data_IF_724589377925
#
_entry.id   IF_724589377925
#
_cell.length_a   1.000
_cell.length_b   1.000
_cell.length_c   1.000
_cell.angle_alpha   90.00
_cell.angle_beta   90.00
_cell.angle_gamma   90.00
#
_symmetry.space_group_name_H-M   'P 1'
#
loop_
_entity.id
_entity.type
_entity.pdbx_description
1 polymer ?
#
# COMPACT_ATOMS: atom_id res chain seq x y z
N UNK A 1 71.31 -19.90 16.52
CA UNK A 1 70.53 -18.93 15.85
C UNK A 1 69.67 -19.10 17.70
N UNK A 2 68.46 -18.56 17.85
CA UNK A 2 67.95 -18.22 19.58
C UNK A 2 67.16 -19.67 20.06
N UNK A 3 67.16 -19.56 21.66
CA UNK A 3 66.13 -20.03 21.79
C UNK A 3 64.79 -19.42 22.01
N UNK A 4 63.80 -20.57 23.13
CA UNK A 4 62.42 -20.21 23.79
C UNK A 4 62.02 -21.58 23.51
N UNK A 5 61.77 -22.38 24.59
CA UNK A 5 61.08 -22.55 25.76
C UNK A 5 59.34 -22.82 25.51
N UNK A 6 59.01 -23.95 26.36
CA UNK A 6 57.49 -24.52 26.50
C UNK A 6 56.52 -23.34 27.24
N UNK A 7 55.35 -23.54 26.77
CA UNK A 7 54.10 -23.32 28.12
C UNK A 7 52.84 -23.51 27.33
N UNK A 8 52.74 -24.94 28.04
CA UNK A 8 51.17 -25.26 28.00
C UNK A 8 50.92 -24.38 29.14
N UNK A 9 49.02 -24.28 28.96
CA UNK A 9 48.63 -23.47 29.49
C UNK A 9 46.74 -23.73 30.04
N UNK A 10 46.51 -23.88 30.69
CA UNK A 10 45.06 -24.69 31.04
C UNK A 10 43.97 -24.59 30.50
N UNK A 11 42.59 -25.27 30.37
CA UNK A 11 41.65 -24.86 30.19
C UNK A 11 40.82 -24.08 31.19
N UNK A 12 40.09 -23.02 30.91
CA UNK A 12 39.03 -22.16 31.74
C UNK A 12 38.01 -22.53 31.53
N UNK A 13 37.15 -23.02 31.78
CA UNK A 13 35.50 -23.41 31.53
C UNK A 13 35.05 -22.19 31.68
N UNK A 14 34.26 -21.29 31.38
CA UNK A 14 33.95 -19.88 31.05
C UNK A 14 31.79 -20.62 31.58
N UNK A 15 31.44 -20.50 32.46
CA UNK A 15 30.17 -20.55 32.70
C UNK A 15 29.15 -19.56 31.69
N UNK A 16 28.58 -20.59 31.03
CA UNK A 16 27.42 -20.42 30.02
C UNK A 16 26.32 -19.85 31.13
N UNK A 17 26.36 -18.49 31.40
CA UNK A 17 25.24 -17.99 32.71
C UNK A 17 24.12 -18.09 31.24
N UNK A 18 22.84 -18.38 31.00
CA UNK A 18 21.44 -18.60 30.86
C UNK A 18 21.18 -17.24 30.16
N UNK A 19 21.12 -16.77 28.90
CA UNK A 19 20.58 -16.05 28.51
C UNK A 19 18.80 -16.50 28.08
N UNK A 20 18.07 -16.02 29.00
CA UNK A 20 16.73 -16.75 29.07
C UNK A 20 16.25 -16.49 27.32
N UNK A 21 15.50 -17.24 26.84
CA UNK A 21 15.14 -17.43 25.71
C UNK A 21 13.74 -17.06 26.07
N UNK A 22 13.71 -15.91 26.24
CA UNK A 22 12.24 -15.29 25.52
C UNK A 22 12.01 -15.21 23.91
N UNK A 23 11.15 -16.70 23.52
CA UNK A 23 10.67 -16.61 22.26
C UNK A 23 10.82 -14.94 21.55
N UNK A 24 11.18 -14.80 21.25
CA UNK A 24 11.35 -13.40 20.20
C UNK A 24 10.07 -13.85 19.20
N UNK A 25 9.76 -13.58 19.21
CA UNK A 25 7.98 -14.09 18.67
C UNK A 25 8.36 -13.52 17.38
N UNK A 26 8.48 -14.65 16.56
CA UNK A 26 8.36 -13.32 14.83
C UNK A 26 7.35 -12.71 14.85
N UNK A 27 7.71 -11.79 14.23
CA UNK A 27 7.12 -9.92 13.56
C UNK A 27 6.43 -10.77 13.01
N UNK A 28 4.82 -10.75 13.25
CA UNK A 28 3.43 -11.14 12.36
C UNK A 28 3.32 -10.85 11.46
N UNK A 29 3.86 -8.85 11.56
CA UNK A 29 3.62 -7.93 10.34
C UNK A 29 4.01 -8.68 8.94
N UNK A 30 3.43 -9.29 8.33
CA UNK A 30 4.21 -9.57 7.08
C UNK A 30 2.92 -9.20 6.08
N UNK A 31 2.85 -8.41 4.87
CA UNK A 31 1.72 -7.78 3.69
C UNK A 31 1.63 -6.74 3.19
N UNK A 32 0.92 -6.68 2.63
CA UNK A 32 -0.12 -4.92 2.04
C UNK A 32 -0.36 -4.43 3.51
N UNK A 33 -0.14 -3.02 4.40
CA UNK A 33 -1.22 -2.74 5.12
C UNK A 33 -1.25 -1.10 4.60
N UNK A 34 -2.82 -0.77 5.09
CA UNK A 34 -3.56 0.69 4.96
C UNK A 34 -3.71 0.99 6.28
N UNK A 35 -2.97 2.12 6.53
CA UNK A 35 -3.06 2.51 7.61
C UNK A 35 -4.02 3.70 7.87
N UNK A 36 -4.63 4.46 8.40
CA UNK A 36 -5.69 5.98 8.58
C UNK A 36 -5.24 6.13 9.64
N UNK A 37 -4.78 7.82 9.23
CA UNK A 37 -4.61 8.64 10.54
C UNK A 37 -5.40 9.81 10.75
N UNK A 38 -5.70 9.48 11.87
CA UNK A 38 -6.94 11.02 12.09
C UNK A 38 -6.63 12.12 13.42
N UNK A 39 -5.98 12.99 12.77
CA UNK A 39 -5.63 14.66 13.36
C UNK A 39 -6.57 14.57 14.82
N UNK A 40 -5.77 15.12 15.67
CA UNK A 40 -6.66 15.10 17.31
C UNK A 40 -6.89 16.69 16.98
N UNK A 41 -6.64 17.39 15.91
CA UNK A 41 -7.05 19.05 16.11
C UNK A 41 -7.46 19.09 14.44
N UNK A 42 -8.42 19.61 13.83
CA UNK A 42 -8.60 19.94 12.58
C UNK A 42 -8.10 21.11 12.61
N UNK A 43 -7.33 21.91 11.78
CA UNK A 43 -6.55 22.80 11.59
C UNK A 43 -7.79 23.45 10.29
N UNK A 44 -8.72 24.40 10.84
CA UNK A 44 -9.61 24.95 9.89
C UNK A 44 -9.12 25.07 8.45
N UNK A 45 -9.24 24.43 7.63
CA UNK A 45 -9.07 24.76 6.15
C UNK A 45 -8.37 23.42 4.98
N UNK A 46 -8.60 22.20 5.94
CA UNK A 46 -8.19 21.19 5.39
C UNK A 46 -8.24 19.61 6.28
N UNK A 47 -9.43 19.38 6.12
CA UNK A 47 -9.35 17.70 7.16
C UNK A 47 -9.20 17.21 6.43
N UNK A 48 -8.29 16.81 6.88
CA UNK A 48 -7.51 15.44 5.79
C UNK A 48 -6.28 14.53 6.78
N UNK A 49 -6.91 13.17 6.92
CA UNK A 49 -5.44 12.46 7.85
C UNK A 49 -4.92 12.52 6.67
N UNK A 50 -3.89 11.56 7.50
CA UNK A 50 -2.72 10.40 6.76
C UNK A 50 -3.35 9.05 6.47
N UNK A 51 -3.65 8.85 4.65
CA UNK A 51 -3.72 7.64 4.74
C UNK A 51 -2.19 6.93 4.30
N UNK A 52 -1.49 6.09 5.02
CA UNK A 52 -0.48 5.15 4.85
C UNK A 52 -0.87 3.86 3.87
N UNK A 53 -0.15 3.33 2.87
CA UNK A 53 0.18 2.45 2.66
C UNK A 53 1.16 1.83 1.70
N UNK A 54 1.35 0.34 2.25
CA UNK A 54 1.94 -0.49 1.60
C UNK A 54 2.69 -1.40 2.35
N UNK A 55 3.94 -1.97 1.94
CA UNK A 55 4.34 -3.34 2.51
C UNK A 55 5.29 -2.97 3.83
N UNK A 56 5.14 -4.02 4.68
CA UNK A 56 5.63 -4.37 5.76
C UNK A 56 6.06 -5.89 6.19
N UNK A 57 7.21 -5.96 6.23
CA UNK A 57 8.12 -7.06 5.96
C UNK A 57 8.75 -7.50 7.76
N UNK A 58 8.08 -8.31 8.70
CA UNK A 58 8.72 -8.47 9.91
C UNK A 58 9.38 -9.61 9.58
N UNK A 59 10.82 -9.63 10.54
CA UNK A 59 11.47 -10.07 10.77
C UNK A 59 12.30 -10.78 12.24
N UNK A 60 12.33 -11.17 12.85
CA UNK A 60 12.28 -11.53 14.38
C UNK A 60 11.48 -10.33 15.36
N UNK A 61 11.81 -9.64 15.87
CA UNK A 61 10.97 -8.25 16.45
C UNK A 61 10.89 -6.97 15.53
N UNK A 62 11.87 -6.79 14.24
CA UNK A 62 12.22 -5.84 13.41
C UNK A 62 11.06 -5.98 12.48
N UNK A 63 10.31 -4.64 11.60
CA UNK A 63 9.78 -4.28 10.93
C UNK A 63 10.46 -3.61 9.58
N UNK A 64 10.77 -3.40 8.58
CA UNK A 64 11.26 -3.01 7.46
C UNK A 64 9.80 -3.23 6.55
N UNK A 65 10.03 -2.06 5.82
CA UNK A 65 8.64 -1.65 4.86
C UNK A 65 8.76 -0.37 3.70
N UNK A 66 8.24 -0.21 3.07
CA UNK A 66 7.95 0.83 2.21
C UNK A 66 6.20 1.81 2.14
N UNK A 67 6.08 2.98 2.52
CA UNK A 67 5.05 2.97 2.78
C UNK A 67 4.85 4.31 1.64
N UNK A 68 3.18 4.42 1.13
CA UNK A 68 3.32 5.43 -0.20
C UNK A 68 2.06 6.46 1.11
N UNK A 69 2.31 7.57 0.81
CA UNK A 69 1.35 8.74 1.43
C UNK A 69 0.26 9.24 0.37
N UNK A 70 -1.03 8.79 0.82
CA UNK A 70 -2.19 9.68 -0.07
C UNK A 70 -2.69 10.74 1.12
N UNK A 71 -2.96 11.79 0.19
CA UNK A 71 -3.87 13.10 1.06
C UNK A 71 -2.90 14.21 2.16
N UNK A 72 -1.38 13.97 1.56
CA UNK A 72 -0.57 14.85 1.98
C UNK A 72 -0.83 15.98 2.40
N UNK A 73 -1.57 16.75 1.60
CA UNK A 73 -1.83 18.26 1.73
C UNK A 73 -0.80 18.87 0.79
N UNK A 74 0.12 18.03 -0.16
CA UNK A 74 1.28 18.61 -1.09
C UNK A 74 2.63 18.72 -0.46
N UNK A 75 2.20 17.68 1.04
CA UNK A 75 4.20 17.57 1.31
C UNK A 75 4.68 16.42 1.09
N UNK A 76 4.05 15.16 0.51
CA UNK A 76 4.48 14.36 0.10
C UNK A 76 3.62 13.62 -1.54
N UNK A 77 4.60 13.52 -2.60
CA UNK A 77 3.78 13.02 -4.01
C UNK A 77 3.36 11.73 -3.17
N UNK A 78 1.94 10.88 -4.14
CA UNK A 78 1.66 9.81 -3.70
C UNK A 78 2.65 8.70 -4.25
N UNK A 79 3.38 8.85 -5.08
CA UNK A 79 4.24 7.76 -5.75
C UNK A 79 5.42 7.81 -5.14
N UNK A 80 5.29 8.41 -3.94
CA UNK A 80 6.83 8.41 -3.63
C UNK A 80 6.99 7.72 -2.13
N UNK A 81 8.15 6.43 -2.82
CA UNK A 81 8.37 5.52 -1.96
C UNK A 81 9.11 6.22 -0.72
N UNK A 82 8.62 5.90 0.68
CA UNK A 82 9.15 6.05 1.94
C UNK A 82 9.39 5.08 2.72
N UNK A 83 10.75 4.79 2.67
CA UNK A 83 11.14 3.61 3.70
C UNK A 83 10.72 3.76 5.39
N UNK A 84 10.45 2.51 5.64
CA UNK A 84 9.33 2.59 7.09
C UNK A 84 10.57 1.52 7.62
N UNK A 85 10.73 1.96 9.19
CA UNK A 85 11.66 0.80 9.66
C UNK A 85 10.58 0.44 11.62
N UNK A 86 10.64 -0.27 12.31
CA UNK A 86 9.94 -0.51 13.29
C UNK A 86 10.31 -1.63 13.96
N UNK A 87 9.42 -2.36 15.09
CA UNK A 87 9.38 -3.17 15.69
C UNK A 87 7.79 -3.89 16.13
N UNK A 88 8.08 -5.29 16.07
CA UNK A 88 6.78 -5.88 16.77
C UNK A 88 7.19 -6.85 18.40
N UNK A 89 6.28 -6.57 18.91
CA UNK A 89 6.44 -7.33 20.44
C UNK A 89 5.71 -8.25 20.14
N UNK A 90 4.73 -8.43 19.30
CA UNK A 90 3.25 -9.37 19.29
C UNK A 90 2.29 -9.48 20.08
N UNK A 91 2.29 -7.81 21.06
CA UNK A 91 1.22 -7.38 21.21
C UNK A 91 0.73 -5.76 20.71
N UNK A 92 2.36 -4.82 20.81
CA UNK A 92 2.49 -3.49 20.55
C UNK A 92 3.20 -3.86 18.93
N UNK A 93 3.25 -2.28 17.98
CA UNK A 93 3.53 -1.94 16.76
C UNK A 93 4.56 -0.65 17.53
N UNK A 94 5.38 -0.46 16.38
CA UNK A 94 6.28 0.92 16.53
C UNK A 94 6.80 0.84 14.95
N UNK A 95 6.01 2.00 14.16
CA UNK A 95 6.52 2.39 13.25
C UNK A 95 7.47 3.90 12.78
N UNK A 96 7.98 4.02 12.01
CA UNK A 96 8.58 5.22 11.99
C UNK A 96 9.34 5.10 10.47
N UNK A 97 9.09 6.32 9.59
CA UNK A 97 9.20 6.49 8.12
C UNK A 97 10.35 6.99 8.37
N UNK A 98 11.56 6.67 7.27
CA UNK A 98 12.32 8.11 6.91
C UNK A 98 11.43 9.24 6.80
N UNK A 99 12.79 10.30 6.52
CA UNK A 99 12.89 11.74 6.76
C UNK A 99 12.27 11.79 5.55
N UNK A 100 11.76 11.69 4.63
CA UNK A 100 11.03 11.70 3.36
C UNK A 100 10.69 13.54 3.50
N UNK A 101 11.11 14.19 3.08
CA UNK A 101 10.69 15.66 2.27
C UNK A 101 10.80 16.61 3.73
N UNK A 102 11.87 16.25 4.66
CA UNK A 102 11.74 16.64 6.22
C UNK A 102 10.81 16.02 6.91
N UNK A 103 10.02 15.21 6.67
CA UNK A 103 9.09 14.85 7.39
C UNK A 103 9.20 13.28 7.79
N UNK A 104 8.94 12.96 9.00
CA UNK A 104 9.14 11.97 10.33
C UNK A 104 7.86 11.64 10.36
N UNK A 105 6.75 10.38 10.15
CA UNK A 105 5.62 10.46 11.11
C UNK A 105 6.29 8.88 11.70
N UNK A 106 5.55 8.67 12.99
CA UNK A 106 6.25 7.89 14.01
C UNK A 106 5.10 7.07 14.22
N UNK A 107 4.56 5.74 14.19
CA UNK A 107 3.08 4.99 14.81
C UNK A 107 3.23 4.64 15.62
N UNK A 108 2.38 4.51 16.73
CA UNK A 108 2.66 3.50 17.89
C UNK A 108 1.10 2.89 18.28
N UNK A 109 1.44 1.42 18.09
CA UNK A 109 -0.34 1.08 18.32
C UNK A 109 -0.30 -0.59 18.75
N UNK A 110 -1.72 -1.29 19.40
CA UNK A 110 -1.90 -2.30 19.93
C UNK A 110 -1.77 -3.33 18.04
N UNK A 111 -0.81 -4.44 18.01
CA UNK A 111 -1.18 -5.49 17.05
C UNK A 111 -1.85 -6.38 17.34
N UNK A 112 -3.04 -6.93 16.42
CA UNK A 112 -3.54 -8.30 16.57
C UNK A 112 -3.37 -9.16 16.55
N UNK A 113 -3.06 -10.91 17.32
CA UNK A 113 -2.21 -11.88 17.14
C UNK A 113 -2.19 -12.35 16.13
N UNK A 114 -3.12 -11.90 14.89
CA UNK A 114 -2.60 -12.83 13.94
C UNK A 114 -1.71 -11.61 12.56
N UNK A 115 -1.43 -10.29 13.43
CA UNK A 115 -0.71 -9.19 12.89
C UNK A 115 -1.87 -8.37 11.78
N UNK A 116 -3.01 -8.72 11.59
CA UNK A 116 -3.53 -8.16 10.58
C UNK A 116 -4.55 -7.24 10.94
N UNK A 117 -4.05 -6.32 12.15
CA UNK A 117 -5.09 -5.71 12.60
C UNK A 117 -4.27 -4.67 13.34
N UNK A 118 -3.84 -3.04 13.58
CA UNK A 118 -3.97 -2.01 13.86
C UNK A 118 -4.87 -1.29 14.88
N UNK A 119 -4.37 -1.11 16.04
CA UNK A 119 -5.97 -0.47 16.84
C UNK A 119 -5.30 0.27 17.99
N UNK A 120 -5.95 1.13 18.59
CA UNK A 120 -5.85 2.21 19.84
C UNK A 120 -4.52 2.84 19.52
N UNK A 121 -4.19 2.99 17.99
CA UNK A 121 -2.87 3.78 17.66
C UNK A 121 -2.47 5.39 17.92
N UNK A 122 -1.68 5.34 18.03
CA UNK A 122 -1.08 7.30 17.89
C UNK A 122 -0.03 7.43 16.45
N UNK A 123 -0.55 8.67 16.19
CA UNK A 123 0.48 9.08 15.32
C UNK A 123 1.13 10.34 15.63
N UNK A 124 2.26 10.94 15.53
CA UNK A 124 3.22 11.81 15.55
C UNK A 124 3.70 12.08 14.47
N UNK A 125 3.95 13.28 13.76
CA UNK A 125 4.53 13.42 12.80
C UNK A 125 5.76 14.82 13.20
N UNK A 126 7.09 14.38 12.66
CA UNK A 126 8.04 16.00 13.41
C UNK A 126 8.69 16.01 12.14
N UNK A 127 8.52 17.54 11.73
CA UNK A 127 9.12 18.18 10.21
C UNK A 127 8.43 19.38 9.96
N UNK A 128 9.32 19.87 8.78
CA UNK A 128 8.75 21.62 8.27
C UNK A 128 7.31 21.42 7.53
N UNK A 129 6.98 20.48 6.65
CA UNK A 129 5.20 20.59 6.51
C UNK A 129 4.46 20.06 7.23
N UNK A 130 4.18 20.50 9.10
CA UNK A 130 3.19 19.73 9.50
C UNK A 130 1.95 20.63 10.08
N UNK A 131 1.03 20.25 9.12
CA UNK A 131 -0.09 20.67 9.22
C UNK A 131 -0.92 19.90 10.62
N UNK A 132 -0.58 19.07 10.77
CA UNK A 132 -1.24 17.61 11.87
C UNK A 132 0.03 16.83 12.66
N UNK A 133 0.24 17.70 13.28
CA UNK A 133 1.44 16.95 14.18
C UNK A 133 1.04 15.74 15.14
N UNK A 134 -0.51 15.61 15.21
CA UNK A 134 -0.66 14.06 16.08
C UNK A 134 -1.78 13.72 16.00
N UNK A 135 -2.29 12.52 16.18
CA UNK A 135 -3.28 12.22 16.58
C UNK A 135 -3.36 10.53 16.75
N UNK A 136 -4.74 9.63 16.24
CA UNK A 136 -4.79 8.68 16.42
C UNK A 136 -4.94 7.99 14.90
N UNK A 137 -4.46 6.40 15.31
CA UNK A 137 -4.12 5.71 13.54
C UNK A 137 -5.01 4.42 14.00
N UNK A 138 -5.65 4.19 13.08
CA UNK A 138 -6.19 2.69 12.82
C UNK A 138 -5.39 1.73 11.41
N UNK A 139 -5.12 0.85 11.91
CA UNK A 139 -5.06 -0.05 10.26
C UNK A 139 -5.26 -1.11 9.98
N UNK A 140 -5.07 -1.71 8.98
CA UNK A 140 -5.37 -3.15 8.73
C UNK A 140 -4.51 -3.71 7.60
N UNK A 141 -4.49 -4.78 7.11
CA UNK A 141 -3.56 -6.18 6.32
C UNK A 141 -4.40 -6.19 5.59
N UNK A 142 -4.23 -5.67 4.29
CA UNK A 142 -5.07 -6.01 3.11
C UNK A 142 -4.97 -7.07 2.39
N UNK A 143 -5.99 -7.29 2.26
CA UNK A 143 -5.89 -9.15 1.57
C UNK A 143 -5.69 -8.55 -0.27
N UNK A 144 -4.97 -9.39 -0.80
CA UNK A 144 -4.67 -9.31 -2.47
C UNK A 144 -5.56 -9.42 -2.59
N UNK A 145 -5.57 -7.86 -4.46
CA UNK A 145 -6.63 -8.05 -4.96
C UNK A 145 -6.34 -9.38 -6.03
N UNK A 146 -6.88 -10.70 -5.66
CA UNK A 146 -6.85 -11.39 -6.39
C UNK A 146 -8.39 -12.16 -6.65
N UNK A 147 -8.57 -12.76 -7.99
CA UNK A 147 -9.62 -13.18 -8.13
C UNK A 147 -10.50 -12.79 -9.44
N UNK A 148 -11.78 -13.30 -9.43
CA UNK A 148 -12.75 -12.42 -10.02
C UNK A 148 -13.44 -11.55 -9.54
N UNK A 149 -13.50 -10.05 -10.55
CA UNK A 149 -14.15 -8.87 -9.95
C UNK A 149 -15.26 -8.56 -10.83
N UNK A 150 -16.44 -8.56 -10.75
CA UNK A 150 -17.78 -8.16 -11.75
C UNK A 150 -18.36 -6.55 -11.13
N UNK A 151 -18.82 -5.98 -11.94
CA UNK A 151 -19.04 -4.74 -12.03
C UNK A 151 -18.96 -3.92 -13.02
N UNK A 152 -19.47 -2.69 -12.91
CA UNK A 152 -19.55 -1.56 -13.85
C UNK A 152 -18.45 -0.54 -13.94
N UNK A 153 -17.82 0.65 -15.15
CA UNK A 153 -17.69 1.75 -15.42
C UNK A 153 -19.02 2.13 -15.28
N UNK A 154 -19.24 3.59 -14.47
CA UNK A 154 -20.28 4.54 -15.24
C UNK A 154 -19.92 6.17 -15.89
N UNK A 155 -20.42 6.31 -16.43
CA UNK A 155 -19.66 7.46 -17.63
C UNK A 155 -20.00 8.56 -16.13
N UNK A 156 -19.09 9.65 -16.87
CA UNK A 156 -19.61 11.09 -16.34
C UNK A 156 -19.83 11.41 -16.55
N UNK A 157 -20.72 12.78 -16.14
CA UNK A 157 -21.29 14.01 -17.08
C UNK A 157 -19.94 15.18 -17.27
N UNK A 158 -19.60 16.13 -17.75
CA UNK A 158 -18.98 17.08 -18.15
C UNK A 158 -18.72 18.00 -17.01
N UNK A 159 -19.77 17.54 -15.48
CA UNK A 159 -19.05 17.86 -14.54
C UNK A 159 -18.61 16.87 -13.26
N UNK A 160 -18.83 15.99 -13.57
CA UNK A 160 -18.13 15.24 -13.04
C UNK A 160 -19.18 14.14 -12.18
N UNK A 161 -20.50 14.07 -12.26
CA UNK A 161 -21.42 13.19 -11.76
C UNK A 161 -22.15 11.88 -12.58
N UNK A 162 -22.16 11.05 -12.00
CA UNK A 162 -22.32 9.83 -12.35
C UNK A 162 -23.75 9.67 -13.59
N UNK A 163 -23.84 9.29 -14.87
CA UNK A 163 -24.86 9.00 -15.54
C UNK A 163 -25.20 7.71 -15.50
N UNK A 164 -26.27 7.16 -16.44
CA UNK A 164 -26.92 6.05 -16.71
C UNK A 164 -26.54 5.19 -17.30
N UNK A 165 -25.23 5.73 -18.19
CA UNK A 165 -24.52 5.16 -19.10
C UNK A 165 -23.33 4.36 -18.70
N UNK A 166 -23.48 2.89 -18.27
CA UNK A 166 -22.98 1.82 -17.45
C UNK A 166 -22.30 0.69 -18.72
N UNK A 167 -21.15 0.27 -18.49
CA UNK A 167 -20.52 -0.85 -19.11
C UNK A 167 -20.33 -1.33 -17.92
N UNK A 168 -20.69 -2.71 -18.39
CA UNK A 168 -20.23 -3.97 -17.98
C UNK A 168 -18.71 -4.04 -17.58
N UNK A 169 -18.40 -4.76 -16.86
CA UNK A 169 -16.80 -4.42 -16.49
C UNK A 169 -16.65 -6.07 -15.55
N UNK A 170 -15.77 -7.17 -16.22
CA UNK A 170 -14.82 -8.48 -15.67
C UNK A 170 -13.34 -8.08 -15.34
N UNK A 171 -12.92 -8.56 -14.82
CA UNK A 171 -11.60 -8.45 -14.75
C UNK A 171 -11.02 -9.70 -13.44
N UNK A 172 -10.11 -10.82 -14.07
CA UNK A 172 -9.79 -11.99 -13.34
C UNK A 172 -8.07 -11.33 -13.07
N UNK A 173 -7.90 -11.12 -11.67
CA UNK A 173 -6.51 -10.71 -11.47
C UNK A 173 -6.08 -11.80 -10.29
N UNK A 174 -4.94 -11.56 -10.51
CA UNK A 174 -3.59 -12.23 -9.69
C UNK A 174 -2.59 -11.31 -9.02
N UNK A 175 -2.72 -10.93 -7.72
CA UNK A 175 -1.37 -10.24 -7.44
C UNK A 175 -0.37 -10.86 -7.54
N UNK A 176 0.79 -10.56 -7.19
CA UNK A 176 2.17 -10.31 -6.74
C UNK A 176 2.24 -10.97 -5.32
N UNK A 177 2.96 -12.26 -4.85
CA UNK A 177 2.85 -11.95 -3.46
C UNK A 177 3.85 -11.28 -2.91
N UNK A 178 4.64 -10.68 -3.54
CA UNK A 178 5.56 -9.21 -2.74
C UNK A 178 6.02 -8.24 -3.72
N UNK A 179 5.95 -7.53 -2.70
CA UNK A 179 6.18 -6.01 -3.73
C UNK A 179 7.38 -5.84 -4.32
N UNK A 180 7.00 -4.53 -4.83
CA UNK A 180 8.95 -4.45 -6.14
C UNK A 180 9.46 -3.26 -5.03
N UNK A 181 10.96 -3.01 -6.05
CA UNK A 181 11.55 -2.10 -5.19
C UNK A 181 11.25 -0.56 -4.83
N UNK A 182 10.20 0.05 -5.05
CA UNK A 182 9.21 1.02 -4.57
C UNK A 182 7.65 0.66 -3.79
N UNK A 183 8.07 -0.61 -3.52
CA UNK A 183 6.81 -1.30 -2.36
C UNK A 183 5.24 -0.98 -3.11
N UNK A 184 5.43 -1.50 -4.67
CA UNK A 184 4.08 -1.72 -5.34
C UNK A 184 4.07 -2.68 -5.08
N UNK A 185 2.45 -3.69 -5.09
CA UNK A 185 2.53 -4.77 -5.80
C UNK A 185 2.22 -4.66 -6.87
N UNK A 186 1.88 -5.65 -7.81
CA UNK A 186 1.52 -5.95 -9.16
C UNK A 186 0.55 -6.91 -9.32
N UNK A 187 -0.42 -6.65 -10.12
CA UNK A 187 -1.46 -7.30 -10.60
C UNK A 187 -1.61 -7.30 -12.29
N UNK A 188 -1.73 -9.05 -12.49
CA UNK A 188 -1.82 -9.54 -14.00
C UNK A 188 -3.12 -9.87 -14.25
N UNK A 189 -3.48 -10.27 -15.21
CA UNK A 189 -5.17 -10.50 -15.72
C UNK A 189 -5.66 -10.10 -16.73
N UNK A 190 -6.72 -10.88 -17.11
CA UNK A 190 -7.44 -10.01 -18.12
C UNK A 190 -8.47 -9.01 -17.73
N UNK A 191 -8.79 -8.23 -18.35
CA UNK A 191 -9.73 -6.82 -18.11
C UNK A 191 -10.90 -6.80 -19.37
N UNK A 192 -12.05 -7.19 -19.06
CA UNK A 192 -12.92 -7.24 -19.95
C UNK A 192 -14.14 -6.02 -19.64
N UNK A 193 -14.05 -4.75 -21.02
CA UNK A 193 -14.92 -3.80 -20.66
C UNK A 193 -16.17 -4.17 -21.56
N UNK A 194 -17.01 -4.27 -21.69
CA UNK A 194 -19.05 -4.67 -22.52
C UNK A 194 -19.12 -2.89 -23.00
N UNK A 195 -17.97 -2.49 -23.76
CA UNK A 195 -18.61 -1.33 -24.26
C UNK A 195 -18.20 -1.05 -25.75
N UNK A 196 -18.93 0.25 -26.52
CA UNK A 196 -18.90 0.20 -27.74
C UNK A 196 -17.65 1.13 -28.04
N UNK A 197 -17.28 1.48 -27.11
CA UNK A 197 -15.62 2.49 -26.75
C UNK A 197 -14.59 1.43 -26.56
N UNK A 198 -14.68 0.26 -26.36
CA UNK A 198 -13.09 -0.10 -25.69
C UNK A 198 -13.48 -1.75 -25.36
N UNK A 199 -13.04 -2.11 -25.67
CA UNK A 199 -13.16 -4.25 -25.76
C UNK A 199 -11.44 -4.75 -25.60
N UNK A 200 -11.36 -5.58 -24.40
CA UNK A 200 -9.99 -6.78 -24.34
C UNK A 200 -9.19 -5.35 -23.99
N UNK A 201 -8.97 -5.06 -22.81
CA UNK A 201 -7.40 -4.90 -22.35
C UNK A 201 -6.43 -5.69 -22.01
N UNK A 202 -5.14 -5.15 -21.97
CA UNK A 202 -4.25 -5.69 -21.07
C UNK A 202 -3.90 -5.08 -19.92
N UNK A 203 -3.02 -5.64 -19.08
CA UNK A 203 -2.74 -4.68 -17.80
C UNK A 203 -1.02 -4.21 -18.12
N UNK A 204 -0.80 -2.85 -18.52
CA UNK A 204 0.23 -2.11 -18.86
C UNK A 204 1.13 -1.77 -17.68
N UNK A 205 0.46 -1.44 -16.71
CA UNK A 205 0.96 -0.95 -15.19
C UNK A 205 -0.33 -1.18 -13.99
N UNK A 206 0.65 -1.21 -13.31
CA UNK A 206 -0.23 -1.50 -11.65
C UNK A 206 0.61 -1.00 -10.72
N UNK A 207 -0.31 -0.54 -9.73
CA UNK A 207 0.21 0.03 -9.03
C UNK A 207 -0.66 -0.04 -7.45
N UNK A 208 -0.31 -1.33 -6.80
CA UNK A 208 -1.35 -1.40 -5.75
C UNK A 208 -0.17 -1.40 -4.06
N UNK A 209 -1.12 -0.41 -3.20
CA UNK A 209 -0.46 -0.37 -2.02
C UNK A 209 -1.55 0.05 -0.95
N UNK A 210 -1.45 -0.21 0.47
CA UNK A 210 -2.71 0.08 1.11
C UNK A 210 -3.78 -0.84 0.61
N UNK A 211 -5.00 0.00 0.53
CA UNK A 211 -6.40 0.07 0.10
C UNK A 211 -6.35 1.07 -1.54
N UNK A 212 -4.94 1.07 -1.80
CA UNK A 212 -4.80 1.87 -3.36
C UNK A 212 -4.88 0.67 -4.45
N UNK A 213 -5.61 1.57 -5.44
CA UNK A 213 -5.35 0.76 -6.54
C UNK A 213 -5.45 1.44 -8.11
N UNK A 214 -4.35 1.50 -8.80
CA UNK A 214 -4.73 1.84 -9.91
C UNK A 214 -3.83 1.17 -10.89
N UNK A 215 -4.50 1.07 -11.78
CA UNK A 215 -3.78 0.32 -12.96
C UNK A 215 -3.82 1.02 -14.49
N UNK A 216 -3.00 1.02 -15.25
CA UNK A 216 -3.63 1.59 -16.43
C UNK A 216 -3.29 0.55 -17.39
N UNK A 217 -4.23 -0.07 -18.58
CA UNK A 217 -4.96 -0.71 -19.07
C UNK A 217 -4.44 -0.13 -20.88
N UNK A 218 -3.98 -1.08 -21.56
CA UNK A 218 -4.07 -0.56 -23.10
C UNK A 218 -4.81 -1.69 -24.03
N UNK A 219 -5.37 -1.36 -24.79
CA UNK A 219 -5.79 -2.33 -25.86
C UNK A 219 -4.66 -3.86 -26.02
N UNK A 220 -5.42 -4.91 -25.86
CA UNK A 220 -4.66 -6.47 -26.13
C UNK A 220 -3.87 -6.47 -27.24
N UNK A 221 -2.40 -6.88 -27.32
CA UNK A 221 -1.50 -6.61 -28.25
C UNK A 221 -0.85 -5.55 -28.53
N UNK A 222 -1.57 -4.24 -28.08
CA UNK A 222 -0.78 -2.88 -28.78
C UNK A 222 0.01 -2.78 -27.52
N UNK A 223 1.87 -2.04 -28.10
CA UNK A 223 2.46 -1.70 -27.32
C UNK A 223 2.38 -0.69 -26.19
N UNK A 224 3.10 -0.41 -25.08
CA UNK A 224 2.91 0.86 -24.33
C UNK A 224 3.75 2.43 -25.28
N UNK A 225 3.08 3.41 -24.91
CA UNK A 225 3.82 4.64 -25.65
C UNK A 225 2.92 5.88 -25.86
N UNK A 226 3.60 6.67 -26.08
CA UNK A 226 2.85 8.06 -26.63
C UNK A 226 1.69 8.08 -27.48
N UNK A 227 0.71 8.44 -27.63
CA UNK A 227 -0.55 8.01 -28.39
C UNK A 227 -1.40 6.95 -28.29
N UNK A 228 -0.66 6.01 -27.57
CA UNK A 228 -1.84 4.79 -27.06
C UNK A 228 -2.73 5.10 -26.39
N UNK A 229 -3.78 4.27 -26.92
CA UNK A 229 -5.59 4.61 -26.51
C UNK A 229 -5.10 4.05 -24.81
N UNK A 230 -5.37 4.64 -23.70
CA UNK A 230 -5.17 4.07 -22.48
C UNK A 230 -6.72 4.08 -21.31
N UNK A 231 -7.22 3.07 -20.62
CA UNK A 231 -7.81 2.90 -19.89
C UNK A 231 -7.41 3.01 -18.66
N UNK A 232 -7.27 4.23 -17.51
CA UNK A 232 -6.78 4.01 -16.10
C UNK A 232 -7.58 4.03 -15.26
N UNK A 233 -7.76 3.27 -14.75
CA UNK A 233 -8.36 2.78 -13.40
C UNK A 233 -7.61 3.69 -12.03
N UNK A 234 -8.48 4.38 -10.76
CA UNK A 234 -7.62 4.51 -9.92
C UNK A 234 -9.03 4.56 -9.04
N UNK A 235 -8.90 3.48 -8.12
CA UNK A 235 -9.76 3.73 -7.20
C UNK A 235 -8.98 3.12 -5.90
N UNK A 236 -9.74 2.01 -4.98
CA UNK A 236 -9.75 2.18 -3.37
C UNK A 236 -10.33 0.94 -3.08
N UNK A 237 -9.78 -0.17 -2.31
CA UNK A 237 -10.90 -0.84 -1.33
C UNK A 237 -10.86 -0.66 -0.58
N UNK A 238 -12.42 -0.68 -0.15
CA UNK A 238 -13.35 0.08 0.80
C UNK A 238 -12.98 -0.66 2.14
N UNK A 239 -12.25 -2.08 2.37
CA UNK A 239 -12.34 -2.65 3.69
C UNK A 239 -10.52 -3.64 3.47
N UNK A 240 -9.96 -4.31 4.53
CA UNK A 240 -9.91 -5.10 4.39
C UNK A 240 -9.46 -6.62 3.37
N UNK A 241 -10.69 -6.66 3.26
CA UNK A 241 -11.07 -7.74 2.34
C UNK A 241 -10.63 -7.75 0.53
N UNK A 242 -10.67 -6.51 0.64
CA UNK A 242 -10.11 -5.96 -0.84
C UNK A 242 -10.99 -7.09 -1.89
N UNK A 243 -12.46 -7.02 -1.75
CA UNK A 243 -13.41 -7.85 -2.29
C UNK A 243 -14.28 -6.41 -3.28
N UNK A 244 -14.36 -4.99 -2.74
CA UNK A 244 -14.81 -4.17 -3.37
C UNK A 244 -14.06 -2.93 -3.98
N UNK A 245 -13.80 -2.60 -5.10
CA UNK A 245 -12.76 -1.52 -5.60
C UNK A 245 -13.71 -0.97 -6.01
N UNK A 246 -14.00 0.39 -5.75
CA UNK A 246 -13.98 1.73 -5.79
C UNK A 246 -13.49 2.68 -6.17
N UNK A 247 -13.96 3.62 -7.42
CA UNK A 247 -13.05 4.77 -7.56
C UNK A 247 -13.76 5.27 -8.94
N UNK A 248 -12.49 6.06 -9.34
CA UNK A 248 -12.65 7.07 -11.23
C UNK A 248 -11.74 6.05 -11.69
N UNK A 249 -12.42 6.39 -13.54
CA UNK A 249 -11.43 6.19 -14.65
C UNK A 249 -11.38 7.21 -15.45
N UNK A 250 -10.36 7.35 -16.23
CA UNK A 250 -9.59 8.27 -17.34
C UNK A 250 -9.44 7.55 -18.24
N UNK A 251 -9.87 7.83 -19.44
CA UNK A 251 -9.37 7.65 -20.92
C UNK A 251 -8.99 8.39 -21.77
N UNK A 252 -7.58 7.96 -22.37
CA UNK A 252 -6.91 9.10 -23.27
C UNK A 252 -6.70 8.18 -24.34
N UNK A 253 -6.33 9.29 -25.33
CA UNK A 253 -5.96 8.94 -26.76
C UNK A 253 -7.60 7.47 -27.54
N UNK A 254 -8.65 7.60 -27.32
CA UNK A 254 -8.82 6.75 -27.74
C UNK A 254 -10.12 7.46 -28.77
N UNK A 255 -11.16 6.61 -29.49
CA UNK A 255 -11.20 7.16 -31.10
C UNK A 255 -12.62 8.30 -30.68
N UNK A 256 -12.66 8.91 -31.49
CA UNK A 256 -14.07 9.94 -31.39
C UNK A 256 -15.04 9.26 -30.40
N UNK A 257 -15.45 10.31 -29.98
CA UNK A 257 -16.38 9.27 -29.05
C UNK A 257 -16.91 8.73 -27.75
N UNK A 258 -15.20 8.39 -27.60
CA UNK A 258 -14.81 7.57 -26.41
C UNK A 258 -13.71 8.76 -25.87
N UNK A 259 -14.01 9.25 -24.98
CA UNK A 259 -12.98 10.05 -24.27
C UNK A 259 -14.26 10.37 -22.91
N UNK A 260 -14.98 9.54 -22.76
CA UNK A 260 -15.54 10.18 -21.22
C UNK A 260 -15.18 9.06 -20.18
N UNK A 261 -14.63 9.91 -18.82
CA UNK A 261 -14.35 9.83 -17.71
C UNK A 261 -15.05 9.16 -17.18
N UNK A 262 -15.27 8.58 -16.00
CA UNK A 262 -15.91 7.87 -15.29
C UNK A 262 -15.71 7.60 -14.06
N UNK A 263 -16.75 6.75 -12.84
CA UNK A 263 -16.35 5.85 -12.19
C UNK A 263 -16.35 4.29 -11.94
N UNK A 264 -15.63 3.55 -11.57
CA UNK A 264 -15.57 2.70 -11.13
C UNK A 264 -15.96 1.29 -10.20
N UNK A 265 -16.69 0.85 -10.09
CA UNK A 265 -17.22 -0.22 -9.15
C UNK A 265 -17.00 -1.62 -9.40
N UNK A 266 -16.09 -2.23 -9.05
CA UNK A 266 -15.99 -3.71 -9.16
C UNK A 266 -15.86 -4.52 -8.27
N UNK A 267 -16.47 -5.75 -7.98
CA UNK A 267 -16.96 -6.63 -6.88
C UNK A 267 -16.33 -7.89 -7.29
N UNK A 268 -15.43 -8.64 -5.94
CA UNK A 268 -15.46 -10.32 -6.05
C UNK A 268 -16.40 -10.68 -4.79
N UNK A 269 -16.57 -11.91 -5.07
CA UNK A 269 -17.23 -12.92 -4.32
C UNK A 269 -16.84 -13.15 -2.82
#
# INVERSE_FOLDING_TARGET
MKRVFAALCAASMGIVAGCGGGNAGSAKVNGNYAIQATPSSSSTGGGGGYFLGGPLNGSGSGITGTFHIIDSANCVSETTAIPVSGSDSGTTIKLATSSALTQVITIKGAISSDGATISSGTYNVTGSCTNNPGGTVTGFRVAPFTGNYTGNLTVADNVGNPTTTQFATTANFTQSGSADMNGFFSVTGPVVVNSPCFANFAIAQSQIFGTQFLLVLTPNGVATGAGVPTLTMNGYATDATAKQISGRYTVANMSAGCTTNGFVLITAP
#
